data_IF_235916597975
#
_entry.id   IF_235916597975
#
_cell.length_a   1.000
_cell.length_b   1.000
_cell.length_c   1.000
_cell.angle_alpha   90.00
_cell.angle_beta   90.00
_cell.angle_gamma   90.00
#
_symmetry.space_group_name_H-M   'P 1'
#
loop_
_entity.id
_entity.type
_entity.pdbx_description
1 polymer ?
#
# COMPACT_ATOMS: atom_id res chain seq x y z
N UNK A 1 3.76 21.96 -5.18
CA UNK A 1 5.01 21.75 -5.57
C UNK A 1 5.44 20.78 -5.36
N UNK A 2 5.73 19.78 -4.39
CA UNK A 2 6.70 18.34 -3.79
C UNK A 2 6.02 17.41 -5.32
N UNK A 3 4.78 17.89 -5.83
CA UNK A 3 4.51 16.66 -6.51
C UNK A 3 5.38 17.25 -8.26
N UNK A 4 4.96 18.73 -8.37
CA UNK A 4 6.03 18.57 -9.29
C UNK A 4 6.92 18.42 -9.32
N UNK A 5 7.92 18.58 -8.09
CA UNK A 5 9.65 18.68 -8.67
C UNK A 5 9.67 16.93 -8.15
N UNK A 6 9.05 16.10 -7.61
CA UNK A 6 8.59 14.35 -7.83
C UNK A 6 8.75 14.11 -9.30
N UNK A 7 7.79 14.51 -9.93
CA UNK A 7 7.58 14.31 -11.32
C UNK A 7 8.60 14.77 -12.40
N UNK A 8 9.42 15.71 -12.12
CA UNK A 8 10.74 16.34 -13.20
C UNK A 8 12.02 15.16 -12.46
N UNK A 9 11.59 14.48 -11.21
CA UNK A 9 12.90 13.90 -10.75
C UNK A 9 12.43 12.30 -11.66
N UNK A 10 11.69 12.16 -11.56
CA UNK A 10 10.96 10.31 -12.02
C UNK A 10 11.02 10.37 -13.54
N UNK A 11 10.03 11.57 -14.43
CA UNK A 11 10.56 11.89 -15.90
C UNK A 11 12.50 12.07 -15.94
N UNK A 12 13.15 12.67 -15.87
CA UNK A 12 14.83 12.71 -15.58
C UNK A 12 15.19 11.27 -15.52
N UNK A 13 14.85 10.63 -14.42
CA UNK A 13 15.37 8.99 -14.57
C UNK A 13 14.74 8.34 -15.41
N UNK A 14 13.62 8.58 -16.30
CA UNK A 14 12.78 7.49 -16.72
C UNK A 14 12.15 6.35 -15.92
N UNK A 15 11.95 6.52 -14.84
CA UNK A 15 11.33 5.47 -13.78
C UNK A 15 9.72 5.04 -14.65
N UNK A 16 8.87 6.13 -14.76
CA UNK A 16 7.34 6.59 -15.52
C UNK A 16 7.32 6.97 -16.57
N UNK A 17 6.52 6.77 -17.06
CA UNK A 17 5.53 7.97 -17.98
C UNK A 17 4.98 8.49 -16.86
N UNK A 18 4.61 9.85 -17.24
CA UNK A 18 3.34 10.85 -15.90
C UNK A 18 2.65 11.24 -16.40
N UNK A 19 1.00 11.21 -15.77
CA UNK A 19 0.07 11.84 -16.32
C UNK A 19 -0.22 12.72 -15.23
N UNK A 20 -0.33 13.90 -15.17
CA UNK A 20 -0.55 14.92 -13.80
C UNK A 20 -1.46 15.21 -13.95
N UNK A 21 -2.86 15.08 -13.02
CA UNK A 21 -4.12 16.03 -12.87
C UNK A 21 -4.14 17.13 -12.60
N UNK A 22 -4.93 18.35 -13.11
CA UNK A 22 -5.21 18.98 -13.07
C UNK A 22 -5.26 20.76 -14.29
N UNK A 23 -5.26 21.61 -14.13
CA UNK A 23 -5.29 22.52 -14.81
C UNK A 23 -3.94 22.70 -15.70
N UNK A 24 -4.20 22.55 -16.71
CA UNK A 24 -2.60 22.60 -17.73
C UNK A 24 -1.66 24.20 -17.64
N UNK A 25 -2.46 25.14 -17.53
CA UNK A 25 -1.88 26.23 -17.59
C UNK A 25 -0.83 26.55 -16.27
N UNK A 26 -1.69 26.41 -15.63
CA UNK A 26 -1.67 26.83 -14.37
C UNK A 26 -0.47 25.29 -13.46
N UNK A 27 -0.57 24.50 -13.85
CA UNK A 27 0.55 23.43 -13.98
C UNK A 27 1.89 23.67 -14.56
N UNK A 28 1.95 23.96 -15.87
CA UNK A 28 3.70 24.26 -16.37
C UNK A 28 4.02 25.70 -16.07
N UNK A 29 3.00 26.80 -15.55
CA UNK A 29 3.21 28.03 -14.81
C UNK A 29 4.43 28.09 -13.80
N UNK A 30 3.47 26.98 -12.95
CA UNK A 30 4.12 26.97 -11.63
C UNK A 30 5.67 25.40 -11.99
N UNK A 31 5.33 24.47 -12.57
CA UNK A 31 6.78 23.88 -12.79
C UNK A 31 7.54 24.80 -13.60
N UNK A 32 7.50 25.78 -14.33
CA UNK A 32 8.65 26.98 -14.90
C UNK A 32 9.23 27.53 -14.09
N UNK A 33 8.06 28.04 -12.66
CA UNK A 33 9.05 28.71 -11.65
C UNK A 33 9.95 28.13 -10.84
N UNK A 34 9.42 26.71 -10.84
CA UNK A 34 9.91 25.60 -9.71
C UNK A 34 11.38 25.54 -10.19
N UNK A 35 11.74 25.27 -12.00
CA UNK A 35 12.94 25.28 -12.64
C UNK A 35 12.76 23.67 -12.98
N UNK A 36 11.39 22.71 -12.85
CA UNK A 36 11.09 21.94 -13.32
C UNK A 36 10.77 21.85 -14.81
N UNK A 37 11.58 20.78 -15.20
CA UNK A 37 10.80 20.31 -16.54
C UNK A 37 9.85 19.11 -16.58
N UNK A 38 8.83 19.40 -17.19
CA UNK A 38 7.68 18.45 -17.29
C UNK A 38 7.07 18.34 -18.87
N UNK A 39 8.03 18.57 -19.73
CA UNK A 39 7.53 18.74 -21.47
C UNK A 39 7.50 17.18 -21.62
N UNK A 40 7.88 16.12 -20.57
CA UNK A 40 7.34 14.41 -21.25
C UNK A 40 6.18 14.03 -20.41
N UNK A 41 5.64 15.23 -19.82
CA UNK A 41 4.62 15.20 -18.99
C UNK A 41 2.88 15.01 -19.67
N UNK A 42 2.06 14.09 -19.38
CA UNK A 42 0.88 14.72 -19.86
C UNK A 42 0.28 15.07 -18.59
N UNK A 43 -1.08 16.23 -19.23
CA UNK A 43 -1.52 17.03 -18.10
C UNK A 43 -2.77 17.02 -18.80
N UNK A 44 -3.73 16.10 -17.59
CA UNK A 44 -5.45 16.23 -17.89
C UNK A 44 -6.46 16.89 -16.52
N UNK A 45 -6.92 17.91 -17.04
CA UNK A 45 -7.99 18.41 -16.30
C UNK A 45 -8.94 17.71 -16.57
N UNK A 46 -9.13 17.31 -15.07
CA UNK A 46 -10.68 16.48 -14.91
C UNK A 46 -12.07 17.10 -15.19
N UNK A 47 -11.95 18.29 -15.09
CA UNK A 47 -13.88 18.98 -15.66
C UNK A 47 -13.29 19.40 -16.84
N UNK A 48 -12.35 19.44 -17.66
CA UNK A 48 -12.01 19.67 -19.15
C UNK A 48 -12.11 18.81 -20.14
N UNK A 49 -11.75 17.41 -19.30
CA UNK A 49 -10.83 15.99 -20.17
C UNK A 49 -12.51 15.59 -20.94
N UNK A 50 -12.32 15.06 -22.54
CA UNK A 50 -13.42 14.58 -23.09
C UNK A 50 -13.90 13.15 -22.56
N UNK A 51 -12.65 12.55 -21.42
CA UNK A 51 -13.23 11.27 -20.94
C UNK A 51 -14.22 11.06 -19.41
N UNK A 52 -14.29 12.68 -19.35
CA UNK A 52 -15.41 12.22 -18.35
C UNK A 52 -16.60 11.85 -18.33
N UNK A 53 -17.41 12.42 -19.76
CA UNK A 53 -18.82 11.65 -19.48
C UNK A 53 -18.36 10.39 -19.99
N UNK A 54 -17.76 9.72 -20.87
CA UNK A 54 -17.48 8.25 -20.87
C UNK A 54 -17.17 7.42 -19.14
N UNK A 55 -16.31 8.22 -18.29
CA UNK A 55 -16.03 8.13 -16.94
C UNK A 55 -17.72 8.12 -16.11
N UNK A 56 -18.03 9.18 -16.45
CA UNK A 56 -19.68 9.11 -15.58
C UNK A 56 -20.61 7.94 -15.71
N UNK A 57 -20.68 7.95 -16.68
CA UNK A 57 -21.45 6.59 -17.75
C UNK A 57 -21.07 5.37 -17.08
N UNK A 58 -19.55 5.12 -17.32
CA UNK A 58 -19.17 3.62 -16.49
C UNK A 58 -19.36 3.78 -14.57
N UNK A 59 -18.76 4.71 -14.17
CA UNK A 59 -18.99 5.00 -12.57
C UNK A 59 -20.78 4.91 -12.08
N UNK A 60 -21.43 5.45 -12.58
CA UNK A 60 -22.97 5.26 -12.54
C UNK A 60 -23.38 3.76 -12.91
N UNK A 61 -22.47 2.95 -13.40
CA UNK A 61 -22.91 1.68 -13.84
C UNK A 61 -22.13 1.28 -12.88
N UNK A 62 -21.07 1.14 -12.18
CA UNK A 62 -20.46 0.21 -11.17
C UNK A 62 -21.32 0.49 -9.94
N UNK A 63 -21.43 1.87 -9.83
CA UNK A 63 -22.26 2.24 -8.55
C UNK A 63 -23.80 2.22 -8.46
N UNK A 64 -24.55 1.57 -9.81
CA UNK A 64 -25.75 1.34 -10.14
C UNK A 64 -26.63 0.82 -8.75
N UNK A 65 -26.07 -0.07 -7.70
CA UNK A 65 -26.64 -0.72 -6.87
C UNK A 65 -26.89 0.53 -5.79
N UNK A 66 -26.27 1.35 -5.40
CA UNK A 66 -26.04 2.21 -4.82
C UNK A 66 -27.00 3.26 -5.43
N UNK A 67 -27.90 3.03 -6.51
CA UNK A 67 -28.83 4.34 -6.54
C UNK A 67 -27.52 5.78 -7.31
N UNK A 68 -26.60 5.70 -7.67
CA UNK A 68 -25.52 6.58 -8.39
C UNK A 68 -26.38 6.82 -9.61
N UNK A 69 -26.56 7.82 -10.06
CA UNK A 69 -27.62 8.56 -11.54
C UNK A 69 -26.23 8.74 -12.18
N UNK A 70 -25.96 9.39 -13.76
CA UNK A 70 -24.90 9.68 -14.40
C UNK A 70 -25.06 11.42 -14.07
N UNK A 71 -26.02 11.62 -13.92
CA UNK A 71 -25.78 13.58 -13.74
C UNK A 71 -24.97 13.38 -11.88
N UNK A 72 -25.18 12.51 -10.81
CA UNK A 72 -24.31 12.54 -9.92
C UNK A 72 -22.61 12.14 -10.30
N UNK A 73 -22.82 11.11 -11.09
CA UNK A 73 -21.67 10.40 -11.07
C UNK A 73 -20.68 11.81 -11.85
N UNK A 74 -21.59 12.20 -12.73
CA UNK A 74 -20.55 13.46 -13.67
C UNK A 74 -19.85 14.70 -12.32
N UNK A 75 -20.40 14.84 -11.88
CA UNK A 75 -20.19 15.95 -10.76
C UNK A 75 -18.69 15.06 -9.80
N UNK A 76 -19.22 13.63 -9.44
CA UNK A 76 -17.80 12.58 -8.76
C UNK A 76 -16.31 12.30 -9.56
N UNK A 77 -16.73 12.13 -10.72
CA UNK A 77 -15.69 11.68 -11.66
C UNK A 77 -14.41 13.54 -12.15
N UNK A 78 -15.49 14.13 -11.50
CA UNK A 78 -14.27 15.15 -11.89
C UNK A 78 -13.25 15.82 -10.50
N UNK A 79 -13.68 14.84 -9.50
CA UNK A 79 -13.00 15.05 -8.51
C UNK A 79 -11.58 14.38 -8.94
N UNK A 80 -9.79 14.74 -8.87
CA UNK A 80 -8.90 14.01 -9.26
C UNK A 80 -8.59 12.68 -8.46
N UNK A 81 -9.30 12.23 -7.27
CA UNK A 81 -8.89 10.94 -7.27
C UNK A 81 -9.69 10.16 -7.54
N UNK A 82 -11.02 10.48 -7.92
CA UNK A 82 -12.10 9.79 -8.11
C UNK A 82 -11.65 9.44 -10.08
N UNK A 83 -11.30 10.47 -10.78
CA UNK A 83 -11.10 10.66 -12.45
C UNK A 83 -9.68 9.53 -12.23
N UNK A 84 -8.64 9.99 -11.78
CA UNK A 84 -7.15 9.13 -11.76
C UNK A 84 -7.80 7.73 -11.33
N UNK A 85 -8.40 7.29 -10.50
CA UNK A 85 -8.88 5.71 -10.49
C UNK A 85 -9.49 5.82 -11.89
N UNK A 86 -10.33 6.38 -12.14
CA UNK A 86 -11.10 5.77 -13.64
C UNK A 86 -9.92 5.72 -14.95
N UNK A 87 -8.81 6.58 -15.05
CA UNK A 87 -7.85 6.38 -15.74
C UNK A 87 -7.20 4.67 -15.12
N UNK A 88 -6.79 4.44 -14.18
CA UNK A 88 -6.26 3.50 -14.33
C UNK A 88 -7.61 2.25 -14.34
N UNK A 89 -9.18 2.14 -14.47
CA UNK A 89 -9.80 1.66 -14.10
C UNK A 89 -9.65 0.86 -15.87
N UNK A 90 -10.02 1.92 -16.56
CA UNK A 90 -9.56 1.68 -18.15
C UNK A 90 -8.76 1.54 -18.57
N UNK A 91 -7.14 1.12 -18.34
CA UNK A 91 -6.09 0.79 -18.21
C UNK A 91 -5.28 2.13 -19.19
N UNK A 92 -6.02 3.01 -18.97
CA UNK A 92 -5.00 4.17 -19.37
C UNK A 92 -3.68 4.86 -18.88
N UNK A 93 -3.92 4.33 -17.67
CA UNK A 93 -2.58 4.19 -16.83
C UNK A 93 -2.36 3.14 -16.13
N UNK A 94 -1.19 2.59 -15.76
CA UNK A 94 -1.05 1.40 -15.23
C UNK A 94 -1.16 1.46 -13.81
N UNK A 95 -1.22 2.66 -13.47
CA UNK A 95 -1.18 2.67 -11.55
C UNK A 95 -1.68 3.91 -11.18
N UNK A 96 -1.99 4.80 -9.97
CA UNK A 96 -2.12 5.95 -9.40
C UNK A 96 -1.38 6.62 -7.98
N UNK A 97 -0.60 7.23 -7.74
CA UNK A 97 -0.18 8.03 -6.46
C UNK A 97 -0.95 9.05 -6.12
N UNK A 98 -1.73 9.08 -5.17
CA UNK A 98 -2.40 10.53 -4.89
C UNK A 98 -2.28 10.71 -3.37
N UNK A 99 -2.58 11.68 -2.52
CA UNK A 99 -2.62 11.80 -0.76
C UNK A 99 -1.85 12.99 -0.49
N UNK A 100 -1.20 13.51 -1.27
CA UNK A 100 -0.31 14.43 -0.99
C UNK A 100 -0.98 15.66 -0.10
N UNK A 101 -1.79 16.35 -0.42
CA UNK A 101 -3.37 17.18 -0.30
C UNK A 101 -4.25 16.85 0.02
N UNK A 102 -4.29 15.57 0.51
CA UNK A 102 -5.86 14.99 0.88
C UNK A 102 -5.88 14.17 1.76
N UNK A 103 -7.02 13.86 2.30
CA UNK A 103 -6.53 12.30 3.43
C UNK A 103 -6.61 10.97 2.46
N UNK A 104 -6.52 10.30 3.57
CA UNK A 104 -6.17 8.74 2.86
C UNK A 104 -7.43 8.45 2.51
N UNK A 105 -8.22 8.67 3.33
CA UNK A 105 -10.05 8.30 2.74
C UNK A 105 -10.34 8.63 1.52
N UNK A 106 -9.74 10.10 1.02
CA UNK A 106 -10.62 10.66 0.01
C UNK A 106 -9.46 10.03 -1.30
N UNK A 107 -8.58 9.50 -0.80
CA UNK A 107 -7.79 8.30 -2.36
C UNK A 107 -7.89 7.11 -2.17
N UNK A 108 -8.05 6.34 -1.38
CA UNK A 108 -8.28 5.16 -1.03
C UNK A 108 -9.74 4.86 -1.13
N UNK A 109 -10.71 5.48 -1.00
CA UNK A 109 -12.53 5.17 -1.24
C UNK A 109 -12.71 4.82 -2.66
N UNK A 110 -12.18 5.60 -3.45
CA UNK A 110 -12.37 5.45 -4.79
C UNK A 110 -12.13 4.22 -5.26
N UNK A 111 -10.44 3.49 -5.49
CA UNK A 111 -10.05 2.38 -5.51
C UNK A 111 -11.15 1.40 -5.06
N UNK A 112 -11.47 1.50 -3.69
CA UNK A 112 -12.52 0.44 -3.28
C UNK A 112 -13.72 0.13 -3.91
N UNK A 113 -14.23 1.89 -4.28
CA UNK A 113 -15.35 1.23 -5.54
C UNK A 113 -15.43 0.97 -6.60
N UNK A 114 -14.35 1.22 -7.67
CA UNK A 114 -14.16 1.35 -8.43
C UNK A 114 -13.18 0.15 -8.66
N UNK A 115 -12.40 -0.06 -8.49
CA UNK A 115 -10.77 -1.42 -8.84
C UNK A 115 -11.29 -2.54 -7.59
N UNK A 116 -11.33 -2.22 -6.74
CA UNK A 116 -11.93 -3.39 -6.10
C UNK A 116 -11.03 -3.91 -5.67
N UNK A 117 -11.21 -5.39 -4.74
CA UNK A 117 -9.67 -6.38 -4.57
C UNK A 117 -9.40 -7.47 -5.07
N UNK A 118 -8.73 -8.18 -5.42
CA UNK A 118 -8.26 -8.97 -6.09
C UNK A 118 -9.25 -10.68 -5.84
N UNK A 119 -9.35 -11.52 -6.61
CA UNK A 119 -9.88 -12.50 -6.63
C UNK A 119 -9.55 -13.34 -5.22
N UNK A 120 -10.34 -13.84 -4.61
CA UNK A 120 -9.95 -14.42 -3.29
C UNK A 120 -9.13 -13.44 -2.31
N UNK A 121 -8.95 -12.31 -2.31
CA UNK A 121 -8.63 -11.47 -1.11
C UNK A 121 -10.09 -10.54 -0.09
N UNK A 122 -10.17 -10.58 0.73
CA UNK A 122 -11.36 -10.12 1.65
C UNK A 122 -10.82 -8.66 1.88
N UNK A 123 -9.69 -8.40 2.29
CA UNK A 123 -9.52 -6.82 2.69
C UNK A 123 -8.44 -6.13 1.71
N UNK A 124 -8.27 -4.90 1.39
CA UNK A 124 -7.22 -4.20 1.15
C UNK A 124 -6.42 -3.99 2.69
N UNK A 125 -5.37 -4.04 2.39
CA UNK A 125 -4.32 -3.47 3.56
C UNK A 125 -3.38 -2.51 2.97
N UNK A 126 -2.23 -2.66 4.22
CA UNK A 126 -0.98 -2.27 3.29
C UNK A 126 0.52 -2.65 4.05
N UNK A 127 1.67 -2.39 3.33
CA UNK A 127 3.03 -2.49 3.98
C UNK A 127 3.65 -1.40 4.13
N UNK A 128 4.84 -1.24 5.20
CA UNK A 128 5.78 -0.32 5.19
C UNK A 128 6.90 -0.84 4.66
N UNK A 129 7.84 -0.79 3.77
CA UNK A 129 9.11 -1.08 3.99
C UNK A 129 9.87 -0.33 4.52
N UNK A 130 10.31 -0.87 5.39
CA UNK A 130 11.52 -0.28 6.93
C UNK A 130 12.84 -0.72 6.25
N UNK A 131 13.58 0.34 5.59
CA UNK A 131 15.06 0.60 5.02
C UNK A 131 16.18 0.48 7.03
N UNK A 132 16.74 -0.45 7.19
CA UNK A 132 17.37 -0.31 8.53
C UNK A 132 18.68 0.14 7.99
N UNK A 133 20.00 -0.05 8.30
CA UNK A 133 21.14 -0.03 7.75
C UNK A 133 21.56 -1.35 7.18
N UNK A 134 21.19 -2.33 7.81
CA UNK A 134 21.79 -4.12 7.38
C UNK A 134 20.69 -4.60 6.27
N UNK A 135 19.49 -4.45 6.80
CA UNK A 135 18.34 -5.30 5.92
C UNK A 135 17.04 -4.11 5.31
N UNK A 136 16.39 -4.82 5.00
CA UNK A 136 14.94 -3.92 4.66
C UNK A 136 13.70 -5.35 4.94
N UNK A 137 13.37 -4.74 5.69
CA UNK A 137 11.91 -5.53 6.51
C UNK A 137 10.56 -5.00 6.12
N UNK A 138 9.18 -6.25 5.86
CA UNK A 138 8.04 -5.33 5.00
C UNK A 138 7.18 -5.54 6.80
N UNK A 139 6.65 -4.68 6.81
CA UNK A 139 5.69 -4.25 7.86
C UNK A 139 3.86 -4.27 7.28
N UNK A 140 3.15 -5.36 8.18
CA UNK A 140 2.17 -5.25 7.59
C UNK A 140 0.64 -5.97 8.81
N UNK A 141 -0.34 -4.88 8.95
CA UNK A 141 -0.75 -3.93 8.80
C UNK A 141 -0.48 -2.48 9.31
N UNK A 142 -0.45 -1.62 8.67
CA UNK A 142 0.14 -0.14 9.94
C UNK A 142 -1.02 1.02 9.71
N UNK A 143 -1.44 1.07 8.37
CA UNK A 143 -2.72 1.93 7.72
C UNK A 143 -3.96 1.69 7.89
N UNK A 144 -4.35 0.51 7.16
CA UNK A 144 -5.51 0.56 6.73
C UNK A 144 -6.63 0.09 7.64
N UNK A 145 -6.45 -1.30 8.28
CA UNK A 145 -7.29 -2.71 8.89
C UNK A 145 -7.27 -1.99 10.82
N UNK A 146 -7.62 -1.35 11.31
CA UNK A 146 -7.82 -1.17 12.63
C UNK A 146 -7.38 -2.51 13.68
N UNK A 147 -8.65 -3.04 13.50
CA UNK A 147 -8.61 -4.54 14.21
C UNK A 147 -9.06 -5.98 13.31
N UNK A 148 -8.53 -6.35 12.07
CA UNK A 148 -8.60 -7.65 11.79
C UNK A 148 -9.38 -8.92 12.16
N UNK A 149 -10.22 -9.69 11.75
CA UNK A 149 -10.27 -10.70 12.15
C UNK A 149 -9.27 -11.93 11.90
N UNK A 150 -9.46 -13.21 12.03
CA UNK A 150 -8.40 -14.27 11.67
C UNK A 150 -8.25 -14.29 10.21
N UNK A 151 -9.35 -14.26 9.52
CA UNK A 151 -9.12 -14.63 8.40
C UNK A 151 -8.51 -13.49 7.66
N UNK A 152 -9.06 -12.25 7.89
CA UNK A 152 -8.16 -11.10 7.56
C UNK A 152 -6.86 -10.64 7.49
N UNK A 153 -6.62 -10.98 8.79
CA UNK A 153 -5.25 -11.09 9.09
C UNK A 153 -4.01 -12.14 8.40
N UNK A 154 -4.78 -13.50 7.74
CA UNK A 154 -4.20 -14.45 7.14
C UNK A 154 -4.28 -13.64 6.02
N UNK A 155 -5.03 -12.62 5.03
CA UNK A 155 -5.33 -12.63 3.80
C UNK A 155 -4.18 -11.00 3.70
N UNK A 156 -3.89 -10.60 4.92
CA UNK A 156 -3.07 -9.09 5.12
C UNK A 156 -1.11 -9.97 5.13
N UNK A 157 -1.25 -11.08 5.65
CA UNK A 157 -0.48 -11.62 5.87
C UNK A 157 0.40 -12.40 4.32
N UNK A 158 -0.36 -13.33 4.28
CA UNK A 158 -0.44 -13.41 2.28
C UNK A 158 0.16 -12.70 1.34
N UNK A 159 -0.84 -11.37 1.33
CA UNK A 159 -0.96 -10.48 0.90
C UNK A 159 0.53 -9.53 0.56
N UNK A 160 1.33 -10.17 2.39
CA UNK A 160 2.20 -8.67 2.46
C UNK A 160 3.80 -9.57 1.83
N UNK A 161 3.42 -10.91 2.22
CA UNK A 161 4.39 -11.98 1.39
C UNK A 161 4.35 -11.84 -0.47
N UNK A 162 3.58 -11.59 -0.62
CA UNK A 162 3.87 -11.31 -2.15
C UNK A 162 3.91 -9.99 -2.47
N UNK A 163 3.91 -9.15 -1.60
CA UNK A 163 4.25 -7.80 -1.91
C UNK A 163 5.50 -7.89 -1.56
N UNK A 164 5.96 -8.62 -0.86
CA UNK A 164 7.64 -8.46 0.03
C UNK A 164 8.52 -8.96 -1.28
N UNK A 165 8.04 -10.55 -1.72
CA UNK A 165 8.68 -11.10 -3.31
C UNK A 165 8.65 -10.28 -4.16
N UNK A 166 7.78 -9.47 -4.49
CA UNK A 166 7.86 -8.32 -5.41
C UNK A 166 8.68 -7.16 -5.81
N UNK A 167 9.25 -7.30 -4.35
CA UNK A 167 10.90 -6.03 -3.76
C UNK A 167 11.74 -6.91 -3.55
N UNK A 168 11.83 -8.02 -4.11
CA UNK A 168 12.81 -8.53 -4.17
C UNK A 168 13.26 -9.30 -2.37
N UNK A 169 12.24 -9.18 -1.95
CA UNK A 169 12.90 -9.82 -0.01
C UNK A 169 11.93 -11.17 -0.14
N UNK A 170 12.72 -12.37 0.41
CA UNK A 170 12.19 -13.12 0.34
C UNK A 170 11.61 -13.92 1.35
N UNK A 171 9.99 -14.13 1.29
CA UNK A 171 9.04 -13.92 2.11
C UNK A 171 9.46 -15.00 3.40
N UNK A 172 9.63 -14.56 4.75
CA UNK A 172 9.67 -15.12 6.07
C UNK A 172 8.68 -14.58 6.82
N UNK A 173 7.40 -15.04 6.85
CA UNK A 173 6.44 -14.79 7.87
C UNK A 173 6.31 -14.86 8.99
N UNK A 174 6.37 -13.90 10.03
CA UNK A 174 6.23 -13.52 11.44
C UNK A 174 4.67 -13.04 11.85
N UNK A 175 4.03 -13.78 12.23
CA UNK A 175 2.71 -13.50 12.89
C UNK A 175 2.60 -12.92 14.14
N UNK A 176 3.10 -11.52 14.57
CA UNK A 176 3.28 -11.15 15.74
C UNK A 176 1.78 -11.07 17.01
N UNK A 177 2.60 -10.96 17.82
CA UNK A 177 1.88 -11.32 19.27
C UNK A 177 2.85 -10.87 21.05
N UNK A 178 1.85 -10.40 21.40
CA UNK A 178 2.79 -10.70 22.98
C UNK A 178 3.31 -11.97 23.61
N UNK A 179 2.68 -13.14 22.80
CA UNK A 179 3.39 -14.10 23.22
C UNK A 179 4.26 -15.03 22.06
N UNK A 180 5.06 -15.54 22.47
CA UNK A 180 5.70 -16.87 21.71
C UNK A 180 5.19 -18.28 21.68
N UNK A 181 4.28 -18.43 20.77
CA UNK A 181 4.21 -20.49 20.79
C UNK A 181 2.79 -20.32 22.08
N UNK A 182 3.08 -21.06 23.08
CA UNK A 182 2.71 -21.36 24.35
C UNK A 182 2.73 -20.18 25.39
N UNK A 183 3.50 -19.14 25.11
CA UNK A 183 3.85 -18.54 26.42
C UNK A 183 2.94 -17.67 27.16
N UNK A 184 1.78 -17.36 26.70
CA UNK A 184 0.81 -16.43 26.67
C UNK A 184 -0.52 -17.19 26.30
N UNK A 185 -1.34 -16.28 26.66
CA UNK A 185 -2.97 -17.13 26.32
C UNK A 185 -3.89 -15.37 26.24
N UNK A 186 -4.95 -15.58 25.70
CA UNK A 186 -5.97 -14.71 25.65
C UNK A 186 -6.34 -14.35 23.88
N UNK A 187 -7.74 -13.08 23.79
CA UNK A 187 -8.44 -13.63 22.65
C UNK A 187 -7.54 -13.04 21.26
N UNK A 188 -6.48 -11.39 21.59
CA UNK A 188 -5.26 -11.80 20.83
C UNK A 188 -4.53 -12.75 20.30
N UNK A 189 -4.10 -13.63 21.13
CA UNK A 189 -3.15 -15.03 20.82
C UNK A 189 -3.95 -15.33 20.06
N UNK A 190 -4.96 -15.91 20.26
CA UNK A 190 -5.97 -16.89 19.63
C UNK A 190 -6.38 -16.28 18.33
N UNK A 191 -6.20 -15.31 18.03
CA UNK A 191 -6.47 -14.33 16.74
C UNK A 191 -5.16 -14.74 16.14
N UNK A 192 -3.91 -14.71 16.37
CA UNK A 192 -2.95 -14.40 15.54
C UNK A 192 -3.10 -16.38 15.68
N UNK A 193 -2.76 -17.22 16.52
CA UNK A 193 -3.42 -18.34 16.55
C UNK A 193 -3.97 -18.68 14.74
N UNK A 194 -5.04 -18.73 15.01
CA UNK A 194 -5.66 -18.94 13.88
C UNK A 194 -5.33 -18.69 12.66
N UNK A 195 -5.37 -17.27 12.57
CA UNK A 195 -4.69 -16.85 11.23
C UNK A 195 -3.21 -17.27 10.21
N UNK A 196 -2.47 -17.82 11.79
CA UNK A 196 -1.29 -18.61 11.45
C UNK A 196 -1.54 -19.95 10.56
N UNK A 197 -2.86 -20.73 11.21
CA UNK A 197 -2.93 -21.87 10.77
C UNK A 197 -3.67 -21.82 9.24
N UNK A 198 -4.60 -20.70 9.06
CA UNK A 198 -5.63 -20.22 8.12
C UNK A 198 -4.28 -19.64 7.11
N UNK A 199 -3.11 -19.01 7.50
CA UNK A 199 -1.78 -18.92 6.04
C UNK A 199 -1.49 -20.20 5.92
N UNK A 200 -0.77 -21.13 7.02
CA UNK A 200 -0.64 -22.10 6.19
C UNK A 200 -1.66 -23.60 5.65
N UNK A 201 -3.22 -23.46 6.12
CA UNK A 201 -3.58 -23.98 4.59
C UNK A 201 -3.64 -23.50 3.68
N UNK A 202 -3.90 -22.25 3.16
CA UNK A 202 -4.20 -21.35 2.23
C UNK A 202 -2.99 -21.41 1.44
N UNK A 203 -1.50 -21.23 2.05
CA UNK A 203 -0.57 -21.20 1.11
C UNK A 203 0.86 -22.23 1.60
N UNK A 204 0.98 -23.54 1.60
CA UNK A 204 1.18 -24.55 2.39
C UNK A 204 2.62 -24.22 1.96
N UNK A 205 3.53 -24.03 0.85
CA UNK A 205 5.01 -23.62 0.84
C UNK A 205 5.55 -22.33 1.30
N UNK A 206 4.37 -21.35 1.99
CA UNK A 206 5.00 -20.00 2.53
C UNK A 206 5.54 -20.42 3.75
N UNK A 207 6.82 -19.75 4.33
CA UNK A 207 7.52 -19.47 5.57
C UNK A 207 6.36 -18.88 6.22
N UNK A 208 5.97 -19.51 7.50
CA UNK A 208 4.66 -18.65 8.44
C UNK A 208 4.94 -19.05 9.70
N UNK A 209 5.72 -18.68 10.50
CA UNK A 209 5.53 -18.65 11.96
C UNK A 209 4.43 -17.73 12.89
N UNK A 210 4.31 -18.65 13.99
CA UNK A 210 3.04 -17.70 15.02
C UNK A 210 2.20 -18.11 16.12
N UNK A 211 1.68 -17.57 16.92
CA UNK A 211 1.82 -16.63 17.45
C UNK A 211 4.03 -16.21 17.94
N UNK A 212 3.94 -15.16 17.47
CA UNK A 212 5.58 -14.72 18.11
C UNK A 212 5.79 -13.38 18.34
N UNK A 213 6.79 -13.20 19.23
CA UNK A 213 7.33 -11.81 19.79
C UNK A 213 8.23 -11.43 18.61
N UNK A 214 8.21 -9.73 18.74
CA UNK A 214 8.92 -8.95 17.83
C UNK A 214 10.49 -9.34 18.23
N UNK A 215 10.84 -9.36 19.18
CA UNK A 215 12.39 -10.07 19.22
C UNK A 215 13.00 -11.15 18.64
N UNK A 216 12.22 -12.38 18.90
CA UNK A 216 11.94 -13.56 18.85
C UNK A 216 11.75 -13.61 16.97
N UNK A 217 11.25 -12.98 16.83
CA UNK A 217 11.13 -12.97 14.91
C UNK A 217 12.37 -12.38 13.60
N UNK A 218 12.96 -11.50 15.15
CA UNK A 218 14.16 -10.95 14.32
C UNK A 218 15.48 -10.80 15.02
N UNK A 219 15.97 -11.86 15.90
CA UNK A 219 16.84 -11.96 16.45
C UNK A 219 17.55 -13.12 16.66
N UNK A 220 18.26 -13.88 16.07
CA UNK A 220 18.84 -15.20 16.14
C UNK A 220 18.94 -15.61 17.43
N UNK A 221 19.74 -14.89 18.19
CA UNK A 221 19.60 -15.62 19.98
C UNK A 221 18.60 -15.80 20.77
N UNK A 222 17.96 -14.81 20.36
CA UNK A 222 16.76 -14.96 21.02
C UNK A 222 15.41 -16.21 20.45
N UNK A 223 15.52 -16.36 19.19
CA UNK A 223 14.86 -17.39 18.17
C UNK A 223 15.28 -19.11 19.01
N UNK A 224 16.78 -19.03 19.08
CA UNK A 224 17.40 -20.06 19.70
C UNK A 224 16.79 -20.44 20.82
N UNK A 225 16.48 -19.74 21.58
CA UNK A 225 16.16 -19.84 23.02
C UNK A 225 14.59 -20.47 23.34
N UNK A 226 13.80 -19.98 22.22
CA UNK A 226 12.08 -19.46 22.01
C UNK A 226 11.50 -20.59 21.41
N UNK A 227 12.44 -20.40 20.13
CA UNK A 227 11.65 -21.37 18.80
C UNK A 227 13.13 -21.98 18.05
N UNK A 228 14.13 -22.93 18.56
CA UNK A 228 14.55 -23.25 18.00
C UNK A 228 14.82 -24.33 16.66
N UNK A 229 13.82 -24.55 16.05
CA UNK A 229 13.02 -25.33 15.29
C UNK A 229 12.36 -24.56 14.15
N UNK A 230 12.28 -23.30 14.32
CA UNK A 230 11.55 -22.57 13.42
C UNK A 230 12.40 -22.26 11.86
N UNK A 231 11.72 -22.29 11.10
CA UNK A 231 12.56 -21.76 9.94
C UNK A 231 12.33 -19.98 9.71
N UNK A 232 11.74 -19.36 10.52
CA UNK A 232 11.24 -17.86 10.64
C UNK A 232 11.88 -16.97 11.61
N UNK A 233 11.58 -18.02 12.71
CA UNK A 233 12.17 -17.42 13.70
C UNK A 233 13.75 -16.66 13.88
N UNK A 234 13.95 -15.21 13.90
CA UNK A 234 15.39 -14.84 14.60
C UNK A 234 15.71 -14.69 12.71
N UNK A 235 14.98 -14.49 11.58
CA UNK A 235 15.33 -14.29 10.52
C UNK A 235 14.13 -13.85 9.28
N UNK A 236 13.17 -13.75 10.23
CA UNK A 236 11.30 -12.87 9.62
C UNK A 236 12.13 -11.79 8.57
N UNK A 237 11.61 -11.54 7.85
CA UNK A 237 11.59 -10.58 6.95
C UNK A 237 10.19 -9.54 6.64
N UNK A 238 8.97 -10.38 7.15
CA UNK A 238 7.65 -9.99 6.65
C UNK A 238 7.38 -9.50 8.55
N UNK A 239 6.96 -9.14 8.64
CA UNK A 239 6.25 -8.38 10.44
C UNK A 239 4.59 -8.59 10.32
N UNK A 240 4.02 -9.33 10.47
CA UNK A 240 2.06 -8.82 10.34
C UNK A 240 2.02 -8.91 12.11
N UNK A 241 1.12 -7.50 12.13
CA UNK A 241 1.01 -7.05 13.03
C UNK A 241 -0.72 -6.93 13.53
N UNK A 242 -1.05 -7.66 14.62
CA UNK A 242 -2.46 -8.30 14.86
C UNK A 242 -3.64 -7.20 15.10
N UNK A 243 -2.98 -5.88 14.95
CA UNK A 243 -4.05 -4.75 15.07
C UNK A 243 -3.33 -3.67 14.50
N UNK A 244 -3.97 -2.43 13.93
CA UNK A 244 -3.52 -1.05 13.78
C UNK A 244 -2.54 -0.02 14.40
N UNK A 245 -3.36 -0.40 15.78
CA UNK A 245 -2.56 0.30 17.10
C UNK A 245 -1.11 -0.07 17.24
N UNK A 246 -1.01 -1.38 17.25
CA UNK A 246 0.48 -2.52 17.44
C UNK A 246 1.24 -1.53 15.77
N UNK A 247 0.57 -2.03 15.07
CA UNK A 247 1.54 -1.26 13.86
C UNK A 247 1.79 -0.27 13.51
N UNK A 248 0.72 0.16 13.96
CA UNK A 248 1.11 1.75 13.14
C UNK A 248 2.01 2.58 14.24
N UNK A 249 2.04 2.14 15.53
CA UNK A 249 2.76 2.65 16.76
C UNK A 249 4.33 2.17 16.56
N UNK A 250 4.62 0.75 15.90
CA UNK A 250 5.79 0.20 15.89
C UNK A 250 6.76 0.74 14.54
N UNK A 251 6.25 0.34 13.72
CA UNK A 251 6.89 1.52 12.44
C UNK A 251 7.41 2.82 12.49
N UNK A 252 6.13 3.63 13.62
CA UNK A 252 6.70 4.85 13.38
C UNK A 252 7.82 4.97 14.60
N UNK A 253 7.79 4.11 16.54
CA UNK A 253 8.94 3.60 16.69
C UNK A 253 10.42 3.41 16.03
N UNK A 254 10.17 2.28 15.47
CA UNK A 254 11.58 2.26 14.62
C UNK A 254 11.60 2.99 13.82
N UNK A 255 11.12 3.87 12.97
CA UNK A 255 11.57 5.14 11.66
C UNK A 255 12.14 5.80 12.96
N UNK A 256 11.87 6.38 13.90
CA UNK A 256 11.95 7.84 14.91
C UNK A 256 13.22 7.03 15.82
N UNK A 257 13.10 5.98 15.82
CA UNK A 257 14.29 5.54 17.17
C UNK A 257 15.49 4.89 16.70
N UNK A 258 15.35 4.15 15.24
CA UNK A 258 16.11 3.61 15.16
C UNK A 258 17.20 4.54 13.71
N UNK A 259 16.36 5.58 13.09
CA UNK A 259 16.71 6.04 12.18
C UNK A 259 16.12 5.45 11.02
N UNK A 260 15.91 4.34 10.62
CA UNK A 260 15.09 3.44 9.53
C UNK A 260 14.14 4.46 8.47
N UNK A 261 14.38 4.61 7.39
CA UNK A 261 13.74 5.16 6.20
C UNK A 261 12.32 4.14 6.11
N UNK A 262 11.23 4.33 6.44
CA UNK A 262 10.10 4.08 6.31
C UNK A 262 8.88 4.38 4.92
N UNK A 263 9.21 3.48 3.85
CA UNK A 263 8.93 3.47 2.22
C UNK A 263 7.14 3.09 2.77
N UNK A 264 6.31 3.96 2.37
CA UNK A 264 4.55 3.70 2.45
C UNK A 264 4.17 4.43 2.62
N UNK A 265 2.38 4.10 3.12
CA UNK A 265 1.99 2.91 3.04
C UNK A 265 1.66 2.15 1.78
N UNK A 266 2.31 1.17 1.09
CA UNK A 266 2.13 0.67 -0.10
C UNK A 266 0.44 -0.26 -0.31
N UNK A 267 -0.39 0.11 -0.64
CA UNK A 267 -1.60 -0.62 -0.86
C UNK A 267 -1.68 -2.04 -1.62
N UNK A 268 -2.20 -2.94 -0.68
CA UNK A 268 -1.81 -3.97 -1.07
C UNK A 268 -3.31 -4.84 -1.65
N UNK A 269 -3.65 -5.98 -2.36
CA UNK A 269 -4.88 -6.56 -2.13
C UNK A 269 -5.68 -6.12 -3.39
N UNK A 270 -5.32 -5.03 -3.90
CA UNK A 270 -6.77 -4.09 -5.07
C UNK A 270 -5.80 -4.83 -6.29
N UNK A 271 -7.22 -5.17 -7.41
CA UNK A 271 -7.12 -5.45 -8.87
C UNK A 271 -5.99 -4.59 -9.73
N UNK A 272 -5.95 -3.56 -9.12
CA UNK A 272 -4.51 -2.85 -10.10
C UNK A 272 -3.99 -1.52 -8.54
N UNK A 273 -2.89 -0.65 -9.37
CA UNK A 273 -2.00 -0.48 -8.20
C UNK A 273 -2.13 1.07 -8.07
N UNK A 274 -3.21 1.20 -6.69
CA UNK A 274 -2.97 2.62 -6.14
C UNK A 274 -2.27 2.65 -4.98
N UNK A 275 -1.68 3.66 -4.90
CA UNK A 275 -0.80 4.62 -3.54
C UNK A 275 -1.15 5.53 -2.88
N UNK A 276 -1.40 5.36 -1.53
CA UNK A 276 -1.59 6.85 -0.55
C UNK A 276 -0.56 7.52 -0.35
N UNK A 277 -0.96 8.68 -0.63
CA UNK A 277 0.78 9.63 0.02
C UNK A 277 0.07 10.57 1.59
N UNK A 278 0.97 10.50 2.46
CA UNK A 278 0.89 11.04 3.95
C UNK A 278 0.94 12.86 3.16
N UNK A 279 0.32 13.25 3.93
CA UNK A 279 -0.16 14.93 3.72
C UNK A 279 1.37 15.53 3.93
N UNK A 280 1.96 14.86 4.88
CA UNK A 280 3.42 15.40 5.45
C UNK A 280 4.71 15.11 3.99
N UNK A 281 4.51 13.95 3.22
CA UNK A 281 5.03 13.34 2.17
C UNK A 281 6.18 14.08 2.04
N UNK A 282 7.69 13.87 1.94
CA UNK A 282 8.56 14.67 1.09
C UNK A 282 8.61 14.44 -0.16
N UNK A 283 9.24 14.84 -0.94
CA UNK A 283 9.49 14.89 -2.48
C UNK A 283 10.33 13.25 -2.69
N UNK A 284 11.25 13.10 -1.96
CA UNK A 284 11.70 11.33 -2.22
C UNK A 284 10.20 10.61 -1.42
N UNK A 285 9.38 10.73 -0.63
CA UNK A 285 8.45 10.00 -0.53
C UNK A 285 7.41 9.64 -1.77
N UNK A 286 7.43 10.71 -2.20
CA UNK A 286 6.83 10.72 -3.83
C UNK A 286 7.29 9.71 -4.82
N UNK A 287 8.66 10.09 -5.05
CA UNK A 287 9.72 9.54 -5.90
C UNK A 287 9.68 7.87 -5.69
N UNK A 288 9.72 7.29 -4.55
CA UNK A 288 9.80 6.16 -4.23
C UNK A 288 8.50 5.56 -4.42
N UNK A 289 7.05 6.15 -3.93
CA UNK A 289 5.95 5.80 -3.98
C UNK A 289 5.67 5.69 -5.11
N UNK A 290 5.96 6.38 -6.22
CA UNK A 290 5.77 6.02 -7.62
C UNK A 290 6.83 4.73 -8.50
N UNK A 291 7.77 4.98 -7.81
CA UNK A 291 8.55 4.33 -8.47
C UNK A 291 8.06 2.32 -7.70
N UNK A 292 7.62 2.01 -6.51
CA UNK A 292 6.73 0.94 -6.16
C UNK A 292 5.30 1.11 -6.71
N UNK A 293 4.65 2.40 -7.46
CA UNK A 293 3.24 1.98 -8.09
C UNK A 293 3.93 1.16 -9.22
N UNK A 294 4.75 1.74 -9.91
CA UNK A 294 5.00 0.99 -11.26
C UNK A 294 5.69 0.12 -11.06
N UNK A 295 6.57 -0.62 -10.18
CA UNK A 295 6.94 -2.08 -10.12
C UNK A 295 5.55 -2.93 -9.51
N UNK A 296 4.67 -2.63 -8.80
CA UNK A 296 3.48 -3.52 -8.97
C UNK A 296 2.77 -3.72 -10.19
N UNK A 297 2.48 -2.38 -10.99
CA UNK A 297 2.27 -2.53 -12.68
C UNK A 297 2.76 -3.28 -13.28
N UNK A 298 3.75 -3.68 -13.22
CA UNK A 298 4.48 -4.84 -13.93
C UNK A 298 4.54 -6.19 -13.91
N UNK A 299 2.78 -6.48 -12.61
CA UNK A 299 2.64 -7.92 -12.84
C UNK A 299 0.86 -7.89 -12.76
N UNK A 300 0.29 -6.97 -13.45
CA UNK A 300 -0.95 -6.65 -13.64
C UNK A 300 -1.48 -7.60 -14.44
#
# INVERSE_FOLDING_TARGET
>A
DRILQAAGRLLRRGIAELTILGDESQIRSRASELGVDLSAATVLNPRSSELCEKFAEQYAEIRKKKGVTVEQAREIVQDVSYFGTMLVHNDIVDGMVSGAAHTTAHTVKPSFEIIKTLPGVSTVSSIFLMCLSDRVLAYGDCAIVPDPTAEELADIAISSARTAAQFGIDPRVAMLSYSTGESGSGAGVDKVRAATELVRQREPDLLVEGPIQYDAAVEPSVAASKMPNSAVAGRATVLIFPDLNTGNNTYKAVQRSAGAIAIGPVLQGLNKPVNDLSRGALVEDIVYTVAITAIQAQRS
#
